data_IF_012008077984
#
_entry.id   IF_012008077984
#
_cell.length_a   1.000
_cell.length_b   1.000
_cell.length_c   1.000
_cell.angle_alpha   90.00
_cell.angle_beta   90.00
_cell.angle_gamma   90.00
#
_symmetry.space_group_name_H-M   'P 1'
#
loop_
_entity.id
_entity.type
_entity.pdbx_description
1 polymer ?
#
# COMPACT_ATOMS: atom_id res chain seq x y z
N UNK A 1 -16.06 -26.01 -24.34
CA UNK A 1 -16.92 -24.43 -24.79
C UNK A 1 -17.39 -23.81 -23.25
N UNK A 2 -16.58 -23.13 -22.92
CA UNK A 2 -15.43 -22.14 -23.68
C UNK A 2 -16.35 -20.57 -23.00
N UNK A 3 -16.40 -20.39 -21.65
CA UNK A 3 -16.07 -18.63 -21.50
C UNK A 3 -14.96 -18.33 -20.56
N UNK A 4 -13.70 -18.14 -20.94
CA UNK A 4 -12.50 -17.59 -20.50
C UNK A 4 -13.11 -16.23 -20.17
N UNK A 5 -13.74 -15.57 -19.22
CA UNK A 5 -13.67 -14.16 -18.79
C UNK A 5 -12.56 -13.67 -17.62
N UNK A 6 -11.53 -14.33 -18.14
CA UNK A 6 -10.22 -13.49 -17.27
C UNK A 6 -9.71 -12.46 -17.98
N UNK A 7 -11.25 -10.89 -17.60
CA UNK A 7 -10.31 -9.53 -17.86
C UNK A 7 -9.62 -9.21 -16.61
N UNK A 8 -7.83 -10.03 -16.12
CA UNK A 8 -7.45 -9.52 -15.02
C UNK A 8 -5.47 -8.83 -15.60
N UNK A 9 -6.09 -8.13 -16.37
CA UNK A 9 -4.48 -7.11 -16.50
C UNK A 9 -4.49 -6.35 -14.91
N UNK A 10 -4.17 -7.10 -14.00
CA UNK A 10 -3.80 -6.29 -13.04
C UNK A 10 -2.60 -5.45 -13.64
N UNK A 11 -2.47 -4.22 -12.78
CA UNK A 11 -1.81 -3.25 -13.32
C UNK A 11 -0.35 -3.13 -12.16
N UNK A 12 0.40 -2.49 -13.06
CA UNK A 12 2.04 -2.84 -11.21
C UNK A 12 1.45 -2.44 -10.18
N UNK A 13 1.00 -1.02 -10.28
CA UNK A 13 0.25 -0.65 -9.02
C UNK A 13 -0.46 -1.39 -8.09
N UNK A 14 -1.32 -1.96 -8.56
CA UNK A 14 -2.37 -2.81 -8.11
C UNK A 14 -1.41 -3.98 -7.61
N UNK A 15 -0.78 -4.43 -8.25
CA UNK A 15 0.17 -5.43 -7.78
C UNK A 15 1.25 -5.09 -6.65
N UNK A 16 1.94 -4.41 -6.90
CA UNK A 16 2.68 -3.73 -6.20
C UNK A 16 1.87 -3.32 -4.89
N UNK A 17 0.92 -2.65 -4.22
CA UNK A 17 -0.09 -2.09 -3.31
C UNK A 17 -0.48 -3.44 -2.87
N UNK A 18 -0.84 -4.55 -3.68
CA UNK A 18 -1.36 -6.11 -2.74
C UNK A 18 0.00 -6.47 -1.90
N UNK A 19 1.09 -6.22 -2.72
CA UNK A 19 2.48 -6.78 -2.28
C UNK A 19 3.02 -6.18 -0.70
N UNK A 20 2.39 -5.16 -1.05
CA UNK A 20 3.05 -4.23 0.61
C UNK A 20 2.04 -4.32 1.51
N UNK A 21 0.45 -4.37 1.27
CA UNK A 21 -0.57 -4.20 2.32
C UNK A 21 -1.25 -5.39 2.42
N UNK A 22 -0.55 -6.30 1.82
CA UNK A 22 -1.47 -7.88 2.07
C UNK A 22 -1.52 -8.34 3.64
N UNK A 23 -2.78 -7.79 3.86
CA UNK A 23 -3.17 -7.88 6.04
C UNK A 23 -3.13 -9.54 5.96
N UNK A 24 -2.68 -10.66 6.05
CA UNK A 24 -2.58 -12.13 5.88
C UNK A 24 -1.20 -12.79 6.74
N UNK A 25 0.05 -11.95 6.19
CA UNK A 25 0.64 -12.58 6.96
C UNK A 25 1.97 -10.96 7.17
N UNK A 26 2.75 -11.36 8.43
CA UNK A 26 3.12 -10.52 9.77
C UNK A 26 3.58 -9.21 8.62
N UNK A 27 3.68 -8.32 9.04
CA UNK A 27 4.51 -6.84 8.63
C UNK A 27 5.87 -7.58 8.13
N UNK A 28 6.17 -7.81 7.16
CA UNK A 28 7.29 -7.69 6.16
C UNK A 28 7.34 -6.49 6.14
N UNK A 29 8.48 -5.47 7.47
CA UNK A 29 8.07 -4.12 7.08
C UNK A 29 9.13 -3.80 5.57
N UNK A 30 8.34 -3.09 4.82
CA UNK A 30 8.61 -3.22 3.53
C UNK A 30 10.59 -2.97 3.07
N UNK A 31 10.99 -2.88 4.29
CA UNK A 31 12.73 -2.25 4.59
C UNK A 31 13.01 -3.87 4.68
N UNK A 32 12.55 -5.07 4.73
CA UNK A 32 13.13 -6.37 4.91
C UNK A 32 13.29 -6.38 3.55
N UNK A 33 12.98 -6.17 2.24
CA UNK A 33 12.62 -6.47 0.71
C UNK A 33 13.48 -5.65 0.04
N UNK A 34 14.50 -6.37 -0.62
CA UNK A 34 15.07 -5.33 -1.64
C UNK A 34 14.39 -5.09 -3.20
N UNK A 35 14.53 -4.19 -4.03
CA UNK A 35 13.64 -4.17 -5.21
C UNK A 35 14.54 -5.66 -6.00
N UNK A 36 15.45 -6.47 -5.68
CA UNK A 36 15.48 -7.84 -6.65
C UNK A 36 14.29 -8.53 -6.12
N UNK A 37 13.97 -8.67 -5.20
CA UNK A 37 12.60 -9.29 -4.47
C UNK A 37 11.45 -9.11 -5.03
N UNK A 38 11.33 -7.61 -5.08
CA UNK A 38 9.61 -7.36 -5.20
C UNK A 38 9.45 -7.11 -6.51
N UNK A 39 10.48 -6.81 -7.94
CA UNK A 39 10.10 -6.26 -9.01
C UNK A 39 9.90 -7.69 -10.17
N UNK A 40 10.34 -8.71 -9.50
CA UNK A 40 10.22 -9.83 -10.46
C UNK A 40 8.55 -10.32 -9.72
N UNK A 41 8.52 -10.01 -8.09
CA UNK A 41 6.68 -10.47 -7.90
C UNK A 41 5.49 -10.02 -8.44
N UNK A 42 5.78 -8.09 -8.60
CA UNK A 42 5.17 -7.75 -9.04
C UNK A 42 4.93 -7.88 -10.87
N UNK A 43 5.96 -7.93 -11.47
CA UNK A 43 6.00 -8.53 -12.67
C UNK A 43 5.48 -9.93 -13.08
N UNK A 44 5.21 -11.16 -12.13
CA UNK A 44 5.07 -12.11 -12.16
C UNK A 44 3.12 -11.83 -11.66
N UNK A 45 2.98 -10.67 -11.04
CA UNK A 45 1.15 -10.49 -11.12
C UNK A 45 1.29 -9.37 -11.90
N UNK A 46 1.84 -8.36 -12.84
CA UNK A 46 1.35 -8.05 -13.58
C UNK A 46 2.25 -8.44 -15.05
N UNK A 47 2.09 -9.32 -16.11
CA UNK A 47 2.84 -9.64 -16.66
C UNK A 47 2.53 -8.87 -17.73
N UNK A 48 1.88 -7.94 -18.04
CA UNK A 48 1.28 -7.15 -19.28
C UNK A 48 1.93 -5.47 -18.44
N UNK A 49 2.33 -5.57 -17.30
CA UNK A 49 3.50 -4.19 -17.31
C UNK A 49 4.90 -4.36 -17.77
N UNK A 50 5.03 -2.99 -18.14
CA UNK A 50 6.79 -3.12 -18.73
C UNK A 50 7.73 -2.97 -17.39
N UNK A 51 8.77 -2.98 -17.17
CA UNK A 51 9.65 -3.03 -16.19
C UNK A 51 9.78 -1.66 -15.23
N UNK A 52 9.64 -0.36 -16.50
CA UNK A 52 9.34 1.09 -16.31
C UNK A 52 8.57 1.06 -14.88
N UNK A 53 6.93 0.71 -15.66
CA UNK A 53 6.13 0.47 -14.75
C UNK A 53 5.73 -0.17 -13.88
N UNK A 54 6.34 -1.31 -13.61
CA UNK A 54 6.50 -2.14 -12.31
C UNK A 54 7.87 -1.03 -11.31
N UNK A 55 8.89 -0.36 -11.75
CA UNK A 55 9.54 0.33 -10.63
C UNK A 55 9.13 1.86 -10.72
N UNK A 56 7.72 2.09 -11.44
CA UNK A 56 7.28 3.76 -10.94
C UNK A 56 6.00 2.99 -10.01
N UNK A 57 5.40 1.78 -10.12
CA UNK A 57 5.04 1.44 -9.36
C UNK A 57 5.25 1.37 -7.55
N UNK A 58 6.35 0.15 -7.63
CA UNK A 58 7.12 0.09 -6.35
C UNK A 58 7.65 1.59 -5.88
N UNK A 59 8.55 2.08 -6.41
CA UNK A 59 8.53 3.21 -6.03
C UNK A 59 7.20 4.02 -5.28
N UNK A 60 6.21 4.53 -6.09
CA UNK A 60 5.08 4.91 -5.40
C UNK A 60 4.58 4.51 -4.41
N UNK A 61 4.66 2.66 -4.15
CA UNK A 61 3.80 2.31 -3.08
C UNK A 61 5.02 2.41 -1.79
N UNK A 62 6.46 2.55 -1.86
CA UNK A 62 7.26 2.86 -1.21
C UNK A 62 7.08 3.98 -0.25
N UNK A 63 7.34 4.84 -1.22
CA UNK A 63 6.27 6.51 -0.61
C UNK A 63 5.50 6.41 0.01
N UNK A 64 4.18 5.64 -0.38
CA UNK A 64 2.88 5.46 0.78
C UNK A 64 3.36 5.16 1.82
N UNK A 65 4.00 3.65 2.19
CA UNK A 65 4.32 3.07 3.21
C UNK A 65 5.08 4.09 4.29
N UNK A 66 6.12 4.85 3.51
CA UNK A 66 6.52 5.74 4.28
C UNK A 66 5.76 6.58 5.38
N UNK A 67 4.36 7.36 4.25
CA UNK A 67 3.51 8.26 4.92
C UNK A 67 2.69 7.15 5.65
N UNK A 68 2.18 6.17 5.61
CA UNK A 68 1.50 5.41 5.93
C UNK A 68 2.11 4.96 8.06
N UNK A 69 3.13 4.94 7.83
CA UNK A 69 4.15 4.92 9.27
C UNK A 69 4.49 6.02 10.02
N UNK A 70 4.46 7.30 8.87
CA UNK A 70 4.50 8.58 10.00
C UNK A 70 2.80 8.79 10.30
N UNK A 71 2.01 8.74 9.78
CA UNK A 71 0.75 9.03 10.25
C UNK A 71 0.21 8.13 11.44
N UNK A 72 0.69 6.91 11.09
CA UNK A 72 0.19 5.77 12.09
C UNK A 72 0.75 5.99 13.38
N UNK A 73 1.93 6.41 13.11
CA UNK A 73 2.79 7.05 14.32
C UNK A 73 2.23 8.37 14.82
N UNK A 74 2.49 9.18 14.25
CA UNK A 74 1.01 10.35 14.82
C UNK A 74 -0.14 10.36 15.25
N UNK A 75 -0.62 9.46 14.53
CA UNK A 75 -1.93 8.76 15.07
C UNK A 75 -2.37 7.93 16.59
N UNK A 76 -0.94 7.70 17.34
CA UNK A 76 -0.73 6.95 18.10
C UNK A 76 -0.77 7.81 19.23
N UNK A 77 0.13 9.36 18.50
CA UNK A 77 0.76 10.00 19.88
C UNK A 77 -0.43 10.82 20.33
N UNK A 78 -1.40 10.51 19.46
CA UNK A 78 -2.59 11.54 19.22
C UNK A 78 -2.92 12.79 18.62
N UNK A 79 -2.15 12.98 17.60
CA UNK A 79 -2.16 14.08 16.94
C UNK A 79 -2.82 14.58 15.76
N UNK A 80 -4.16 13.47 15.69
CA UNK A 80 -5.29 13.32 15.04
C UNK A 80 -6.64 13.85 15.78
N UNK A 81 -5.95 14.07 16.88
CA UNK A 81 -7.49 14.20 18.07
C UNK A 81 -7.67 12.88 18.45
N UNK A 82 -8.80 12.90 19.77
CA UNK A 82 -9.40 11.77 20.40
C UNK A 82 -10.90 11.29 20.07
N UNK A 83 -11.15 10.07 19.42
CA UNK A 83 -12.84 10.36 19.23
C UNK A 83 -13.32 9.37 18.11
N UNK A 84 -13.98 9.73 17.54
CA UNK A 84 -14.76 8.86 16.42
C UNK A 84 -13.97 9.78 15.13
N UNK A 85 -13.66 10.83 15.21
CA UNK A 85 -12.47 11.71 14.26
C UNK A 85 -11.65 11.82 13.90
N UNK A 86 -10.70 11.15 14.18
CA UNK A 86 -9.11 10.84 14.74
C UNK A 86 -9.18 10.07 13.35
N UNK A 87 -9.82 8.94 13.18
CA UNK A 87 -9.38 8.14 12.08
C UNK A 87 -9.54 8.68 11.04
N UNK A 88 -11.15 9.20 10.71
CA UNK A 88 -10.82 9.81 9.18
C UNK A 88 -9.81 11.46 9.22
N UNK A 89 -9.66 11.71 10.26
CA UNK A 89 -8.41 12.73 9.94
C UNK A 89 -7.38 12.53 9.52
N UNK A 90 -6.02 11.69 10.16
CA UNK A 90 -5.61 10.64 9.49
C UNK A 90 -5.41 9.96 8.37
N UNK A 91 -6.63 9.33 7.83
CA UNK A 91 -6.14 9.27 6.56
C UNK A 91 -7.06 10.24 5.47
N UNK A 92 -7.23 11.30 5.79
CA UNK A 92 -7.23 12.45 4.85
C UNK A 92 -5.56 12.82 5.33
N UNK A 93 -5.30 13.02 5.86
CA UNK A 93 -4.27 13.64 6.17
C UNK A 93 -2.75 13.10 5.14
N UNK A 94 -3.35 11.58 5.30
CA UNK A 94 -2.42 10.22 4.12
C UNK A 94 -2.87 10.69 3.12
N UNK A 95 -4.17 10.80 2.50
CA UNK A 95 -4.81 11.33 1.21
C UNK A 95 -4.13 12.40 0.26
N UNK A 96 -3.65 13.57 1.51
CA UNK A 96 -3.42 14.82 0.92
C UNK A 96 -1.88 14.99 1.49
N UNK A 97 -1.35 14.16 1.85
CA UNK A 97 0.18 13.88 1.57
C UNK A 97 0.64 13.01 0.27
N UNK A 98 -0.21 12.38 0.16
CA UNK A 98 0.19 11.06 -0.95
C UNK A 98 -0.91 10.71 -1.66
N UNK A 99 -1.46 11.70 -2.64
CA UNK A 99 -2.90 11.85 -3.63
C UNK A 99 -2.41 10.57 -4.50
N UNK A 100 -3.11 9.88 -5.03
CA UNK A 100 -3.41 9.41 -6.05
C UNK A 100 -3.72 7.45 -6.07
N UNK A 101 -4.20 7.47 -4.86
CA UNK A 101 -4.67 6.26 -4.24
C UNK A 101 -6.14 6.34 -4.52
N UNK A 102 -7.33 5.30 -4.54
CA UNK A 102 -8.70 5.40 -3.93
C UNK A 102 -8.72 5.02 -2.11
N UNK A 103 -10.01 5.42 -1.42
CA UNK A 103 -10.67 5.79 -0.59
C UNK A 103 -10.49 4.35 0.32
N UNK A 104 -10.57 3.36 -0.56
CA UNK A 104 -10.63 2.13 0.26
C UNK A 104 -8.97 1.30 0.32
N UNK A 105 -8.05 1.80 -0.83
CA UNK A 105 -6.22 1.50 -0.52
C UNK A 105 -5.86 2.17 0.50
N UNK A 106 -6.38 3.66 0.79
CA UNK A 106 -5.94 4.45 2.24
C UNK A 106 -6.23 3.58 3.24
N UNK A 107 -7.84 3.32 3.13
CA UNK A 107 -8.19 2.50 4.17
C UNK A 107 -7.56 1.11 4.42
N UNK A 108 -7.04 0.73 4.04
CA UNK A 108 -6.15 -0.93 3.87
C UNK A 108 -4.59 -0.32 4.48
N UNK A 109 -4.43 0.18 3.49
CA UNK A 109 -2.89 1.02 4.12
C UNK A 109 -3.12 1.35 5.28
N UNK A 110 -4.07 2.29 5.91
CA UNK A 110 -3.57 2.78 7.02
C UNK A 110 -4.29 1.64 8.46
N UNK A 111 -4.97 0.60 7.95
CA UNK A 111 -5.48 -0.48 8.72
C UNK A 111 -3.91 -1.52 8.89
N UNK A 112 -2.89 -2.01 8.29
CA UNK A 112 -1.62 -2.32 7.64
C UNK A 112 -1.09 -1.73 8.58
N UNK A 113 -0.68 -0.06 8.47
CA UNK A 113 0.18 0.60 9.25
C UNK A 113 -0.11 0.71 10.64
N UNK A 114 -1.24 0.78 11.04
CA UNK A 114 -1.64 0.45 12.50
C UNK A 114 -0.81 -0.90 13.06
N UNK A 115 -0.70 -2.03 12.08
CA UNK A 115 -0.53 -3.49 12.93
C UNK A 115 1.29 -3.27 13.02
N UNK A 116 1.98 -2.46 11.72
CA UNK A 116 3.29 -2.34 11.59
C UNK A 116 3.75 -1.15 12.98
N UNK A 117 3.03 -0.48 12.93
CA UNK A 117 3.48 0.83 14.50
C UNK A 117 3.34 0.21 15.44
N UNK A 118 2.19 -1.20 15.40
CA UNK A 118 1.97 -1.61 17.10
C UNK A 118 2.99 -2.29 18.18
N UNK A 119 3.98 -2.60 17.80
CA UNK A 119 5.32 -3.32 18.43
C UNK A 119 5.81 -1.80 19.53
#
# INVERSE_FOLDING_TARGET
MGIVTGSDGTTAQEAAFALAFTTSRSPLPYEMHTDRELLPAIRKRAPAASEKECFESLARIRWLCDAVYDVCGAFRDGEFGSGPGSAPAALAALARTRPGFSDEEYREAFAAGLLWTGF
#
